data_IF_825859288781
#
_entry.id   IF_825859288781
#
_cell.length_a   1.000
_cell.length_b   1.000
_cell.length_c   1.000
_cell.angle_alpha   90.00
_cell.angle_beta   90.00
_cell.angle_gamma   90.00
#
_symmetry.space_group_name_H-M   'P 1'
#
loop_
_entity.id
_entity.type
_entity.pdbx_description
1 polymer ?
#
# COMPACT_ATOMS: atom_id res chain seq x y z
N UNK A 1 17.47 -3.39 1.98
CA UNK A 1 17.39 -3.70 3.71
C UNK A 1 16.17 -4.22 4.03
N UNK A 2 16.91 -5.27 4.79
CA UNK A 2 15.26 -6.00 5.29
C UNK A 2 14.81 -4.55 6.60
N UNK A 3 13.16 -4.50 6.49
CA UNK A 3 12.38 -3.74 7.46
C UNK A 3 12.54 -4.20 8.64
N UNK A 4 13.15 -2.94 9.30
CA UNK A 4 13.27 -2.53 11.06
C UNK A 4 12.08 -3.23 11.96
N UNK A 5 12.44 -4.21 12.88
CA UNK A 5 10.83 -4.51 13.86
C UNK A 5 10.28 -3.38 13.99
N UNK A 6 10.83 -2.07 14.42
CA UNK A 6 10.01 -0.95 14.56
C UNK A 6 9.01 -0.55 13.40
N UNK A 7 9.25 -0.65 11.90
CA UNK A 7 8.99 0.21 10.83
C UNK A 7 7.92 -1.34 10.57
N UNK A 8 8.12 -2.24 11.18
CA UNK A 8 7.40 -3.50 10.64
C UNK A 8 5.72 -2.93 11.65
N UNK A 9 5.95 -2.92 13.31
CA UNK A 9 5.23 -2.81 14.02
C UNK A 9 4.42 -1.62 13.33
N UNK A 10 5.05 -0.21 12.81
CA UNK A 10 4.20 0.61 12.28
C UNK A 10 3.54 0.62 11.31
N UNK A 11 3.75 -0.24 10.20
CA UNK A 11 3.45 -0.09 8.77
C UNK A 11 2.14 -1.57 8.74
N UNK A 12 1.97 -2.52 10.24
CA UNK A 12 1.21 -3.25 11.23
C UNK A 12 0.27 -2.20 11.24
N UNK A 13 0.30 -1.39 12.35
CA UNK A 13 -0.89 -0.27 12.95
C UNK A 13 -1.57 0.71 11.52
N UNK A 14 -0.69 1.10 11.02
CA UNK A 14 -1.27 1.94 9.45
C UNK A 14 -2.40 0.46 8.93
N UNK A 15 -1.80 -0.86 8.64
CA UNK A 15 -2.57 -1.70 8.11
C UNK A 15 -4.01 -1.95 9.20
N UNK A 16 -3.82 -2.23 10.30
CA UNK A 16 -5.09 -2.00 11.00
C UNK A 16 -5.95 -0.77 10.72
N UNK A 17 -5.75 0.09 10.73
CA UNK A 17 -6.36 1.89 10.30
C UNK A 17 -7.02 1.10 9.16
N UNK A 18 -6.44 1.29 8.18
CA UNK A 18 -6.39 0.77 6.64
C UNK A 18 -8.11 -0.30 6.64
N UNK A 19 -7.88 -1.29 7.10
CA UNK A 19 -9.06 -2.43 7.16
C UNK A 19 -10.25 -1.39 7.53
N UNK A 20 -10.33 -0.46 8.29
CA UNK A 20 -11.62 -0.18 8.94
C UNK A 20 -11.91 1.10 7.19
N UNK A 21 -11.17 1.30 6.41
CA UNK A 21 -11.73 2.37 5.52
C UNK A 21 -12.05 1.78 4.18
N UNK A 22 -12.80 2.28 3.58
CA UNK A 22 -13.15 1.89 2.08
C UNK A 22 -11.89 3.02 1.18
N UNK A 23 -11.41 2.25 0.74
CA UNK A 23 -9.84 2.34 -0.55
C UNK A 23 -10.61 2.64 -2.21
N UNK A 24 -10.43 3.97 -2.19
CA UNK A 24 -10.73 3.81 -3.46
C UNK A 24 -9.15 4.20 -4.35
N UNK A 25 -8.79 3.37 -5.22
CA UNK A 25 -7.78 2.97 -5.96
C UNK A 25 -7.96 3.13 -7.56
N UNK A 26 -7.05 4.56 -7.43
CA UNK A 26 -6.60 5.30 -8.80
C UNK A 26 -5.53 4.81 -10.35
N UNK A 27 -6.23 3.78 -10.58
CA UNK A 27 -5.14 2.84 -11.49
C UNK A 27 -4.83 3.97 -12.52
N UNK A 28 -2.83 3.88 -12.57
CA UNK A 28 -2.54 4.50 -13.11
C UNK A 28 -1.29 3.62 -13.66
N UNK A 29 -0.36 3.68 -14.12
CA UNK A 29 0.84 3.03 -14.83
C UNK A 29 2.18 3.34 -13.99
N UNK A 30 1.90 4.72 -13.46
CA UNK A 30 2.87 4.70 -12.15
C UNK A 30 2.31 4.88 -10.90
N UNK A 31 3.05 4.83 -10.13
CA UNK A 31 2.54 4.86 -8.45
C UNK A 31 1.93 6.08 -8.03
N UNK A 32 0.59 6.05 -8.02
CA UNK A 32 -0.26 6.99 -7.56
C UNK A 32 -0.59 6.86 -5.80
N UNK A 33 -1.36 7.84 -5.25
CA UNK A 33 -1.90 7.83 -3.97
C UNK A 33 -3.22 6.69 -3.93
N UNK A 34 -3.50 6.20 -2.96
CA UNK A 34 -4.74 5.62 -3.28
C UNK A 34 -5.79 6.74 -2.26
N UNK A 35 -7.20 7.01 -2.79
CA UNK A 35 -7.88 8.15 -2.68
C UNK A 35 -8.10 7.27 -0.69
N UNK A 36 -8.99 8.15 0.04
CA UNK A 36 -9.43 8.06 1.52
C UNK A 36 -8.62 7.24 2.35
N UNK A 37 -7.04 6.67 1.99
CA UNK A 37 -6.49 6.11 2.44
C UNK A 37 -5.33 7.33 3.31
N UNK A 38 -5.78 8.91 3.25
CA UNK A 38 -5.53 9.83 3.95
C UNK A 38 -5.77 9.91 5.78
N UNK A 39 -5.12 9.66 6.29
CA UNK A 39 -5.00 9.71 7.98
C UNK A 39 -3.67 10.24 8.11
N UNK A 40 -3.78 10.90 9.30
CA UNK A 40 -2.82 11.23 10.34
C UNK A 40 -2.38 10.12 11.40
N UNK A 41 -3.35 9.21 11.35
CA UNK A 41 -3.22 7.76 12.04
C UNK A 41 -2.35 6.65 11.29
N UNK A 42 -1.95 7.02 10.05
CA UNK A 42 -0.66 6.23 9.37
C UNK A 42 0.09 6.52 9.74
N UNK A 43 0.81 7.55 10.11
CA UNK A 43 1.96 7.43 10.87
C UNK A 43 3.23 8.08 9.97
N UNK A 44 2.68 8.87 8.77
CA UNK A 44 3.75 9.40 7.70
C UNK A 44 4.09 8.17 6.79
N UNK A 45 3.51 7.31 6.55
CA UNK A 45 2.81 6.22 5.67
C UNK A 45 1.76 6.44 4.76
N UNK A 46 1.60 5.57 3.73
CA UNK A 46 1.07 5.95 2.46
C UNK A 46 0.21 4.76 1.81
N UNK A 47 -0.94 4.77 1.74
CA UNK A 47 -0.92 3.06 0.34
C UNK A 47 -1.28 3.93 -0.55
N UNK A 48 -0.29 3.26 -1.10
CA UNK A 48 -0.26 3.81 -3.42
C UNK A 48 -0.84 2.42 -3.67
N UNK A 49 -1.21 2.56 -5.27
CA UNK A 49 -1.74 2.41 -6.05
C UNK A 49 -0.71 1.75 -7.38
N UNK A 50 -0.62 1.28 -8.37
CA UNK A 50 -0.87 1.26 -9.95
C UNK A 50 -1.16 0.10 -10.81
N UNK A 51 -1.13 0.05 -11.60
CA UNK A 51 -1.56 -1.25 -12.72
C UNK A 51 -0.24 -1.60 -13.55
N UNK A 52 0.35 -2.33 -13.84
CA UNK A 52 1.21 -2.22 -15.03
C UNK A 52 0.38 -2.13 -16.23
N UNK A 53 1.22 -1.79 -17.42
CA UNK A 53 0.49 -1.19 -18.67
C UNK A 53 0.44 -2.75 -19.23
N UNK A 54 1.64 -3.76 -19.40
CA UNK A 54 1.35 -5.08 -20.16
C UNK A 54 0.70 -6.03 -19.68
N UNK A 55 0.37 -6.58 -20.60
CA UNK A 55 -0.10 -8.17 -19.92
C UNK A 55 0.68 -8.85 -19.27
N UNK A 56 0.13 -9.68 -17.99
CA UNK A 56 -0.95 -9.94 -18.03
C UNK A 56 -1.38 -9.25 -16.71
N UNK A 57 -1.43 -7.50 -16.65
CA UNK A 57 -2.01 -6.43 -16.18
C UNK A 57 -2.38 -6.91 -14.73
N UNK A 58 -1.11 -6.88 -14.31
CA UNK A 58 -1.25 -6.50 -12.80
C UNK A 58 -1.37 -5.19 -12.09
N UNK A 59 -2.88 -5.76 -10.75
CA UNK A 59 -2.54 -4.46 -9.92
C UNK A 59 -2.01 -4.59 -8.53
N UNK A 60 -1.17 -3.77 -8.75
CA UNK A 60 -0.30 -3.32 -7.23
C UNK A 60 -0.95 -2.35 -6.63
N UNK A 61 -0.61 -3.38 -4.74
CA UNK A 61 -1.07 -2.30 -3.97
C UNK A 61 -0.22 -2.02 -3.27
N UNK A 62 0.67 -0.90 -2.57
CA UNK A 62 1.84 -1.02 -1.83
C UNK A 62 1.78 -0.03 -0.47
N UNK A 63 2.59 0.17 0.54
CA UNK A 63 2.72 0.78 1.21
C UNK A 63 3.87 2.24 1.62
N UNK A 64 4.09 3.13 1.34
CA UNK A 64 5.37 3.92 0.93
C UNK A 64 5.50 4.80 2.48
N UNK A 65 6.42 5.54 2.52
CA UNK A 65 6.91 6.64 2.49
C UNK A 65 6.37 8.07 2.54
N UNK A 66 6.11 8.80 2.76
CA UNK A 66 5.57 10.13 2.41
C UNK A 66 6.83 11.23 2.70
N UNK A 67 6.85 11.66 1.57
CA UNK A 67 7.88 13.10 2.09
C UNK A 67 7.17 14.60 1.01
N UNK A 68 7.02 15.40 1.63
CA UNK A 68 6.51 16.75 0.84
C UNK A 68 4.55 16.32 0.22
N UNK A 69 3.71 15.41 1.41
CA UNK A 69 2.65 14.80 1.05
C UNK A 69 2.45 13.86 -0.13
N UNK A 70 3.71 13.28 -1.20
CA UNK A 70 3.85 12.91 -1.38
C UNK A 70 4.43 11.27 -1.53
N UNK A 71 3.54 10.21 -2.03
CA UNK A 71 4.96 9.11 -2.01
C UNK A 71 6.19 8.99 -1.91
N UNK A 72 6.64 8.16 -1.86
CA UNK A 72 8.05 8.08 -2.02
C UNK A 72 8.50 6.74 -2.63
N UNK A 73 8.81 6.17 -3.73
CA UNK A 73 8.85 5.20 -4.59
C UNK A 73 10.63 4.66 -3.75
N UNK A 74 11.14 3.54 -3.67
CA UNK A 74 9.83 2.07 -4.04
C UNK A 74 9.41 2.43 -2.77
N UNK A 75 7.87 1.21 -3.09
CA UNK A 75 7.33 0.59 -2.22
C UNK A 75 7.68 -0.07 -0.70
N UNK A 76 7.89 -0.01 0.76
CA UNK A 76 8.15 -0.28 1.66
C UNK A 76 8.03 -1.99 1.59
N UNK A 77 6.45 -2.43 1.40
CA UNK A 77 5.54 -3.06 1.08
C UNK A 77 4.51 -3.35 -0.08
N UNK A 78 4.50 -4.51 -0.66
CA UNK A 78 3.50 -4.42 -2.13
C UNK A 78 3.29 -5.71 -1.84
N UNK A 79 1.50 -5.62 -2.72
CA UNK A 79 1.38 -6.98 -2.88
C UNK A 79 0.44 -6.80 -4.51
N UNK A 80 0.56 -7.90 -5.53
CA UNK A 80 0.13 -7.98 -6.88
C UNK A 80 -1.20 -8.77 -7.05
N UNK A 81 -2.19 -8.32 -7.77
CA UNK A 81 -3.66 -9.20 -7.98
C UNK A 81 -3.86 -9.00 -9.20
N UNK A 82 -4.47 -10.50 -9.51
CA UNK A 82 -4.88 -10.51 -11.30
C UNK A 82 -6.31 -9.71 -11.51
N UNK A 83 -6.70 -9.07 -10.57
CA UNK A 83 -7.88 -7.91 -10.74
C UNK A 83 -7.74 -7.05 -9.70
N UNK A 84 -8.80 -5.48 -9.62
CA UNK A 84 -8.92 -4.89 -8.80
C UNK A 84 -9.16 -5.75 -7.39
N UNK A 85 -8.36 -5.45 -6.44
CA UNK A 85 -8.90 -5.81 -4.72
C UNK A 85 -9.68 -4.88 -4.20
N UNK A 86 -10.55 -5.42 -3.35
CA UNK A 86 -11.22 -4.35 -2.90
C UNK A 86 -10.38 -4.47 -1.38
N UNK A 87 -10.94 -3.33 -0.23
CA UNK A 87 -9.64 -3.08 0.44
C UNK A 87 -9.43 -4.04 1.51
N UNK A 88 -10.38 -4.98 1.99
CA UNK A 88 -9.74 -5.81 3.05
C UNK A 88 -8.64 -7.06 2.11
N UNK A 89 -9.15 -7.01 0.90
CA UNK A 89 -8.37 -8.10 0.53
C UNK A 89 -6.99 -7.66 0.20
N UNK A 90 -6.48 -6.50 -0.32
CA UNK A 90 -5.39 -5.40 -0.07
C UNK A 90 -4.70 -5.65 0.81
N UNK A 91 -5.20 -5.09 1.66
CA UNK A 91 -4.83 -5.11 3.36
C UNK A 91 -4.39 -6.04 3.62
N UNK A 92 -4.98 -7.04 3.70
CA UNK A 92 -4.28 -8.89 3.58
C UNK A 92 -3.14 -9.56 3.22
N UNK A 93 -3.10 -9.07 1.99
CA UNK A 93 -2.11 -9.48 1.08
C UNK A 93 -0.89 -7.95 1.45
N UNK A 94 -1.23 -7.47 1.77
CA UNK A 94 -0.16 -6.36 2.34
C UNK A 94 0.27 -6.88 4.04
N UNK A 95 -0.44 -7.96 4.87
CA UNK A 95 -0.12 -8.34 5.73
C UNK A 95 0.85 -9.33 6.00
N UNK A 96 0.37 -10.33 4.53
CA UNK A 96 1.53 -11.19 4.20
C UNK A 96 2.59 -10.74 3.78
N UNK A 97 2.95 -9.76 2.83
CA UNK A 97 3.94 -9.25 2.52
C UNK A 97 4.72 -8.33 3.53
N UNK A 98 4.10 -8.25 4.68
CA UNK A 98 4.87 -7.68 5.67
C UNK A 98 5.67 -8.91 6.79
N UNK A 99 5.09 -9.98 6.46
CA UNK A 99 5.46 -11.06 7.23
C UNK A 99 6.69 -11.74 6.75
N UNK A 100 6.75 -11.18 5.65
CA UNK A 100 8.40 -11.66 4.75
C UNK A 100 9.31 -10.69 4.10
N UNK A 101 9.16 -9.59 4.90
CA UNK A 101 9.58 -8.32 4.51
C UNK A 101 10.78 -8.26 5.39
#
# INVERSE_FOLDING_TARGET
MPLSNAQKRQISAALDVLATKTLLFDWSTQWVSVHDGNTSQLGGLKPGCRQDSAAPKLYWVGIFTVSNKRIVPPPLIQASFAAVPDTATAVAALRVALANA
#
